data_IF_652807437573
#
_entry.id   IF_652807437573
#
_cell.length_a   1.000
_cell.length_b   1.000
_cell.length_c   1.000
_cell.angle_alpha   90.00
_cell.angle_beta   90.00
_cell.angle_gamma   90.00
#
_symmetry.space_group_name_H-M   'P 1'
#
loop_
_entity.id
_entity.type
_entity.pdbx_description
1 polymer ?
#
# COMPACT_ATOMS: atom_id res chain seq x y z
N UNK A 1 29.50 18.08 -20.63
CA UNK A 1 28.10 19.15 -20.20
C UNK A 1 28.66 18.11 -18.33
N UNK A 2 28.81 19.72 -17.37
CA UNK A 2 28.99 19.75 -15.66
C UNK A 2 27.82 18.98 -15.48
N UNK A 3 28.37 18.46 -13.81
CA UNK A 3 27.33 17.14 -13.23
C UNK A 3 26.64 19.01 -12.56
N UNK A 4 25.45 19.11 -13.11
CA UNK A 4 24.54 20.04 -12.46
C UNK A 4 24.81 19.74 -11.16
N UNK A 5 25.21 20.54 -9.69
CA UNK A 5 25.26 20.34 -8.78
C UNK A 5 23.71 20.18 -8.05
N UNK A 6 23.59 18.78 -7.90
CA UNK A 6 22.23 18.68 -7.54
C UNK A 6 22.71 19.30 -5.97
N UNK A 7 21.83 20.21 -5.56
CA UNK A 7 21.43 20.94 -4.25
C UNK A 7 21.09 20.09 -2.99
N UNK A 8 22.29 19.87 -2.05
CA UNK A 8 21.88 18.76 -1.41
C UNK A 8 21.05 19.57 0.09
N UNK A 9 20.27 19.61 0.74
CA UNK A 9 19.99 19.77 1.78
C UNK A 9 20.12 19.03 2.88
N UNK A 10 20.39 19.59 4.15
CA UNK A 10 20.37 19.08 5.25
C UNK A 10 19.58 18.99 6.28
N UNK A 11 18.65 18.33 6.89
CA UNK A 11 17.77 18.49 7.51
C UNK A 11 18.07 17.49 8.68
N UNK A 12 17.04 18.10 9.86
CA UNK A 12 16.71 17.20 10.59
C UNK A 12 15.90 16.36 11.53
N UNK A 13 15.99 15.19 11.54
CA UNK A 13 14.19 14.46 11.49
C UNK A 13 14.65 13.32 12.71
N UNK A 14 13.84 13.58 13.81
CA UNK A 14 13.57 12.25 14.75
C UNK A 14 15.24 12.45 15.21
N UNK A 15 15.72 13.46 15.40
CA UNK A 15 17.57 13.37 16.04
C UNK A 15 18.50 12.78 15.24
N UNK A 16 17.91 12.61 13.39
CA UNK A 16 19.28 12.30 12.57
C UNK A 16 19.21 12.89 11.61
N UNK A 17 20.71 13.29 11.29
CA UNK A 17 20.70 13.78 10.00
C UNK A 17 20.38 13.07 8.75
N UNK A 18 19.54 13.97 7.76
CA UNK A 18 19.08 13.63 6.51
C UNK A 18 19.73 13.80 5.50
N UNK A 19 20.70 13.53 4.49
CA UNK A 19 20.87 14.89 3.26
C UNK A 19 19.91 14.20 2.26
N UNK A 20 18.65 15.90 2.08
CA UNK A 20 17.84 15.34 0.96
C UNK A 20 18.55 16.09 -0.60
N UNK A 21 17.98 14.92 -1.34
CA UNK A 21 18.56 16.19 -3.29
C UNK A 21 17.55 16.01 -3.96
N UNK A 22 17.81 16.63 -4.89
CA UNK A 22 17.04 16.90 -5.92
C UNK A 22 15.85 17.49 -5.79
N UNK A 23 15.48 18.09 -4.44
CA UNK A 23 14.10 18.88 -4.32
C UNK A 23 12.92 19.20 -5.22
N UNK A 24 13.34 19.92 -6.20
CA UNK A 24 13.00 20.58 -7.28
C UNK A 24 12.39 19.66 -8.01
N UNK A 25 13.01 18.04 -8.27
CA UNK A 25 12.58 17.96 -9.41
C UNK A 25 11.57 17.05 -9.26
N UNK A 26 10.71 17.08 -10.66
CA UNK A 26 9.48 16.87 -10.62
C UNK A 26 9.19 15.29 -11.20
N UNK A 27 8.29 15.09 -10.23
CA UNK A 27 8.53 13.29 -9.83
C UNK A 27 6.96 12.94 -10.81
N UNK A 28 5.80 13.80 -10.73
CA UNK A 28 4.54 13.76 -11.41
C UNK A 28 4.48 14.91 -12.31
N UNK A 29 5.33 14.50 -13.63
CA UNK A 29 4.82 15.63 -14.78
C UNK A 29 3.74 16.33 -14.97
N UNK A 30 2.30 15.57 -14.85
CA UNK A 30 0.92 15.86 -15.56
C UNK A 30 0.32 17.10 -14.07
N UNK A 31 1.01 16.91 -13.16
CA UNK A 31 0.58 17.96 -11.73
C UNK A 31 1.96 18.85 -11.70
N UNK A 32 3.38 18.60 -12.35
CA UNK A 32 3.71 19.16 -11.81
C UNK A 32 4.68 19.22 -10.57
N UNK A 33 4.36 18.03 -9.67
CA UNK A 33 4.58 17.64 -8.40
C UNK A 33 5.49 17.59 -8.34
N UNK A 34 6.53 18.14 -7.66
CA UNK A 34 8.14 18.03 -6.68
C UNK A 34 7.99 16.76 -5.82
N UNK A 35 9.75 16.29 -5.98
CA UNK A 35 10.05 15.32 -4.72
C UNK A 35 10.30 16.27 -3.41
N UNK A 36 10.39 17.67 -3.26
CA UNK A 36 10.38 18.40 -2.25
C UNK A 36 8.57 18.00 -1.89
N UNK A 37 7.40 18.61 -2.52
CA UNK A 37 6.40 18.39 -2.05
C UNK A 37 5.71 16.54 -1.86
N UNK A 38 6.15 15.84 -2.47
CA UNK A 38 6.30 14.49 -1.94
C UNK A 38 7.13 14.31 -1.31
N UNK A 39 8.12 14.47 -0.37
CA UNK A 39 9.07 14.38 1.16
C UNK A 39 7.70 15.43 1.84
N UNK A 40 7.13 16.59 1.69
CA UNK A 40 6.53 17.10 2.80
C UNK A 40 4.81 16.71 2.40
N UNK A 41 4.58 15.75 1.60
CA UNK A 41 3.25 14.98 1.94
C UNK A 41 3.69 13.99 2.91
N UNK A 42 4.76 13.13 2.82
CA UNK A 42 4.49 11.82 3.92
C UNK A 42 5.21 12.49 5.25
N UNK A 43 6.08 13.88 5.19
CA UNK A 43 6.20 14.30 6.82
C UNK A 43 4.33 14.75 7.43
N UNK A 44 3.38 15.40 6.52
CA UNK A 44 2.38 15.80 7.16
C UNK A 44 1.49 14.63 7.56
N UNK A 45 2.07 13.31 7.02
CA UNK A 45 0.49 12.07 6.74
C UNK A 45 1.18 11.14 7.99
N UNK A 46 2.67 11.12 7.90
CA UNK A 46 3.41 10.52 9.12
C UNK A 46 2.80 9.88 10.42
N UNK A 47 1.96 10.66 10.95
CA UNK A 47 1.08 10.91 12.54
C UNK A 47 0.21 9.45 12.11
N UNK A 48 -0.62 10.28 10.77
CA UNK A 48 -1.97 8.72 10.66
C UNK A 48 -1.38 7.66 9.88
N UNK A 49 -0.09 7.20 9.06
CA UNK A 49 0.60 6.71 8.14
C UNK A 49 1.44 5.30 9.21
N UNK A 50 2.28 6.24 10.18
CA UNK A 50 3.29 5.05 11.33
C UNK A 50 2.77 4.04 11.68
N UNK A 51 1.41 4.69 12.67
CA UNK A 51 0.83 3.48 13.00
C UNK A 51 0.69 2.14 12.38
N UNK A 52 0.11 2.31 11.10
CA UNK A 52 -0.52 1.35 10.02
C UNK A 52 1.23 0.57 9.43
N UNK A 53 2.09 1.15 9.53
CA UNK A 53 3.50 0.89 8.84
C UNK A 53 4.26 -0.15 9.92
N UNK A 54 4.16 0.25 11.50
CA UNK A 54 5.16 0.21 12.18
C UNK A 54 4.64 -2.02 12.82
N UNK A 55 6.18 -2.38 12.64
CA UNK A 55 6.64 -3.22 12.74
C UNK A 55 6.04 -3.98 11.58
N UNK A 56 6.12 -3.47 10.31
CA UNK A 56 5.76 -4.33 9.15
C UNK A 56 7.38 -3.87 8.13
N UNK A 57 7.21 -5.08 7.80
CA UNK A 57 8.59 -5.04 6.37
C UNK A 57 7.84 -4.23 5.40
N UNK A 58 8.75 -3.61 4.81
CA UNK A 58 8.37 -2.65 3.96
C UNK A 58 9.02 -3.23 2.11
N UNK A 59 8.01 -3.42 1.48
CA UNK A 59 8.38 -3.17 0.02
C UNK A 59 8.12 -1.72 -1.03
N UNK A 60 8.82 -1.31 -1.91
CA UNK A 60 8.98 0.00 -2.04
C UNK A 60 9.02 -0.02 -3.61
N UNK A 61 7.91 0.75 -4.52
CA UNK A 61 8.23 0.76 -5.57
C UNK A 61 8.70 2.50 -5.78
N UNK A 62 9.65 2.96 -6.49
CA UNK A 62 10.56 3.62 -6.51
C UNK A 62 10.52 4.29 -8.17
N UNK A 63 10.30 5.60 -8.59
CA UNK A 63 10.44 6.07 -9.37
C UNK A 63 11.12 7.36 -9.50
N UNK A 64 12.52 7.19 -9.65
CA UNK A 64 13.67 8.14 -9.27
C UNK A 64 13.70 9.09 -10.56
N UNK A 65 13.24 9.15 -11.58
CA UNK A 65 12.84 9.47 -12.92
C UNK A 65 11.66 9.87 -13.31
N UNK A 66 10.66 10.26 -12.13
CA UNK A 66 9.03 10.29 -12.10
C UNK A 66 8.75 9.23 -12.38
N UNK A 67 7.27 9.32 -12.59
CA UNK A 67 6.18 8.54 -12.78
C UNK A 67 5.83 7.76 -14.05
N UNK A 68 6.12 8.71 -15.37
CA UNK A 68 5.91 8.49 -16.72
C UNK A 68 7.31 6.85 -16.94
N UNK A 69 8.08 7.18 -16.17
CA UNK A 69 9.52 6.27 -16.46
C UNK A 69 9.53 5.59 -15.69
N UNK A 70 10.56 4.27 -16.12
CA UNK A 70 10.77 3.19 -15.24
C UNK A 70 10.58 3.04 -13.85
N UNK A 71 10.01 2.65 -13.47
CA UNK A 71 9.98 2.22 -11.69
C UNK A 71 10.74 0.77 -11.17
N UNK A 72 10.96 0.84 -10.15
CA UNK A 72 11.63 -0.08 -9.47
C UNK A 72 11.05 -0.92 -8.33
N UNK A 73 10.77 -1.91 -8.40
CA UNK A 73 9.99 -2.83 -7.27
C UNK A 73 10.87 -3.52 -6.82
N UNK A 74 11.18 -3.04 -5.30
CA UNK A 74 12.28 -3.18 -4.22
C UNK A 74 11.77 -4.07 -3.25
N UNK A 75 12.09 -4.86 -2.89
CA UNK A 75 11.99 -5.78 -1.29
C UNK A 75 12.93 -5.51 -0.47
N UNK A 76 14.38 -6.09 -1.02
CA UNK A 76 15.13 -5.98 -0.32
C UNK A 76 15.85 -4.65 -0.25
N UNK A 77 16.89 -4.30 1.28
CA UNK A 77 17.48 -2.69 1.58
C UNK A 77 18.57 -2.23 0.20
N UNK A 78 18.26 -1.31 -0.28
CA UNK A 78 19.53 -0.45 -1.39
C UNK A 78 20.85 -0.70 -0.46
N UNK A 79 21.98 -0.75 -1.41
CA UNK A 79 22.98 -0.59 -0.74
C UNK A 79 23.36 0.90 -0.39
N UNK A 80 24.17 1.05 0.90
CA UNK A 80 24.32 2.72 1.43
C UNK A 80 23.14 2.77 2.23
N UNK A 81 22.39 1.76 2.99
CA UNK A 81 20.70 2.29 4.04
C UNK A 81 21.70 2.43 5.04
N UNK A 82 21.30 3.29 5.91
CA UNK A 82 21.55 4.28 6.99
C UNK A 82 21.99 3.06 7.96
N UNK A 83 22.51 2.98 8.86
CA UNK A 83 22.70 2.01 10.33
C UNK A 83 21.89 1.97 10.78
N UNK A 84 20.83 3.51 11.02
CA UNK A 84 19.89 3.78 11.82
C UNK A 84 18.49 2.86 11.59
N UNK A 85 18.17 2.65 9.96
CA UNK A 85 17.02 2.07 9.95
C UNK A 85 17.24 0.85 10.09
N UNK A 86 15.69 0.84 11.16
CA UNK A 86 15.70 -0.90 11.26
C UNK A 86 15.24 -1.88 10.08
N UNK A 87 16.06 -3.19 10.40
CA UNK A 87 15.74 -4.04 9.13
C UNK A 87 15.63 -5.73 10.27
N UNK A 88 14.53 -5.86 9.17
CA UNK A 88 14.25 -7.91 9.31
C UNK A 88 14.68 -8.43 8.25
N UNK A 89 15.15 -9.54 8.94
CA UNK A 89 15.68 -10.73 7.68
C UNK A 89 14.48 -11.54 7.76
N UNK A 90 13.72 -12.05 6.56
CA UNK A 90 12.78 -12.57 6.21
C UNK A 90 13.23 -13.96 5.56
N UNK A 91 13.43 -15.24 5.53
CA UNK A 91 13.37 -16.34 4.68
C UNK A 91 12.37 -16.34 3.82
N UNK A 92 12.92 -16.53 2.48
CA UNK A 92 12.17 -16.65 1.10
C UNK A 92 11.95 -18.23 1.16
N UNK A 93 10.62 -18.35 0.65
CA UNK A 93 10.32 -19.57 -0.14
C UNK A 93 9.68 -19.58 -1.38
N UNK A 94 10.43 -20.20 -2.51
CA UNK A 94 9.95 -19.71 -3.65
C UNK A 94 10.96 -19.86 -4.86
N UNK A 95 10.88 -20.28 -5.97
CA UNK A 95 11.53 -19.89 -7.28
C UNK A 95 11.41 -18.41 -7.68
N UNK A 96 10.88 -17.40 -7.20
CA UNK A 96 10.94 -15.62 -7.73
C UNK A 96 12.37 -15.19 -7.08
N UNK A 97 12.58 -16.30 -6.09
CA UNK A 97 13.74 -15.57 -5.51
C UNK A 97 15.12 -15.70 -6.67
N UNK A 98 15.22 -16.69 -7.17
CA UNK A 98 15.92 -17.22 -7.96
C UNK A 98 15.77 -16.31 -9.48
N UNK A 99 14.56 -15.51 -9.59
CA UNK A 99 14.41 -15.35 -11.11
C UNK A 99 15.11 -13.88 -11.15
N UNK A 100 15.21 -13.33 -9.60
CA UNK A 100 15.62 -11.76 -9.61
C UNK A 100 16.93 -11.59 -9.68
N UNK A 101 17.99 -12.49 -9.70
CA UNK A 101 19.43 -13.29 -10.15
C UNK A 101 20.19 -11.89 -8.70
N UNK A 102 20.14 -11.91 -8.18
CA UNK A 102 20.67 -10.82 -6.50
C UNK A 102 20.51 -11.31 -5.33
N UNK A 103 20.29 -12.23 -4.98
CA UNK A 103 20.58 -13.00 -3.64
C UNK A 103 21.66 -13.91 -4.06
N UNK A 104 22.56 -13.63 -3.49
CA UNK A 104 23.86 -14.57 -3.32
C UNK A 104 23.51 -15.83 -2.50
N UNK A 105 22.74 -15.72 -1.72
CA UNK A 105 22.23 -16.56 -0.77
C UNK A 105 20.58 -16.87 -1.16
N UNK A 106 20.15 -17.28 -1.33
CA UNK A 106 18.67 -17.60 -2.24
C UNK A 106 17.35 -17.50 -0.74
N UNK A 107 17.90 -17.21 0.43
CA UNK A 107 17.19 -17.81 0.98
C UNK A 107 16.58 -17.02 2.37
N UNK A 108 16.76 -15.33 1.98
CA UNK A 108 16.78 -14.31 3.00
C UNK A 108 16.49 -13.04 2.03
N UNK A 109 15.39 -12.56 2.71
CA UNK A 109 15.32 -10.84 1.87
C UNK A 109 15.35 -9.49 2.97
N UNK A 110 16.33 -8.82 3.47
CA UNK A 110 16.40 -7.71 4.27
C UNK A 110 15.51 -6.72 3.92
N UNK A 111 14.27 -6.59 4.54
CA UNK A 111 13.51 -5.62 4.63
C UNK A 111 13.50 -4.32 5.36
N UNK A 112 13.43 -2.87 4.80
CA UNK A 112 13.27 -1.81 5.82
C UNK A 112 11.95 -1.90 6.31
N UNK A 113 12.55 -1.71 7.98
CA UNK A 113 10.73 -1.63 8.42
C UNK A 113 10.85 -0.21 8.86
N UNK A 114 9.59 0.01 8.93
CA UNK A 114 8.95 1.59 8.90
C UNK A 114 8.81 2.12 10.03
N UNK A 115 9.06 2.38 11.02
CA UNK A 115 8.45 3.27 12.55
C UNK A 115 9.06 4.23 13.07
N UNK A 116 9.03 5.27 12.05
CA UNK A 116 9.54 6.62 12.54
C UNK A 116 9.38 7.33 11.00
N UNK A 117 9.68 8.48 11.15
CA UNK A 117 9.53 9.81 10.31
C UNK A 117 11.06 9.91 9.23
N UNK A 118 11.99 9.64 10.52
CA UNK A 118 13.22 9.51 9.76
C UNK A 118 13.49 8.14 8.55
N UNK A 119 13.01 7.12 8.55
CA UNK A 119 12.82 5.94 7.82
C UNK A 119 11.90 6.14 6.68
N UNK A 120 10.75 6.97 7.28
CA UNK A 120 9.75 7.40 5.83
C UNK A 120 10.18 8.70 5.57
N UNK A 121 10.87 9.29 5.63
CA UNK A 121 11.94 10.66 5.04
C UNK A 121 13.00 9.89 4.29
N UNK A 122 14.00 9.12 4.71
CA UNK A 122 14.78 8.59 3.95
C UNK A 122 13.97 7.92 3.00
N UNK A 123 13.38 6.95 2.84
CA UNK A 123 12.28 5.98 1.49
C UNK A 123 12.13 7.36 0.59
N UNK A 124 11.00 8.19 1.22
CA UNK A 124 10.85 9.44 -0.07
C UNK A 124 11.93 9.89 -0.89
N UNK A 125 12.81 9.93 0.42
CA UNK A 125 14.51 10.74 -0.79
C UNK A 125 14.78 9.86 -1.64
N UNK A 126 14.57 8.36 -1.73
CA UNK A 126 15.06 7.67 -2.77
C UNK A 126 14.16 7.41 -3.86
N UNK A 127 12.27 8.88 -3.74
CA UNK A 127 11.59 8.39 -5.16
C UNK A 127 10.93 7.18 -4.23
N UNK A 128 10.29 6.23 -3.62
CA UNK A 128 9.96 5.88 -3.20
C UNK A 128 8.71 6.01 -2.85
N UNK A 129 7.11 6.47 -3.95
CA UNK A 129 6.04 6.19 -3.66
C UNK A 129 5.24 5.83 -3.57
N UNK A 130 5.44 4.65 -3.57
CA UNK A 130 4.59 3.44 -3.09
C UNK A 130 5.01 2.56 -2.15
N UNK A 131 4.30 2.67 -1.20
CA UNK A 131 5.08 1.73 0.07
C UNK A 131 4.25 0.48 0.53
N UNK A 132 4.29 -0.67 0.33
CA UNK A 132 3.75 -2.32 0.43
C UNK A 132 3.64 -2.80 1.37
N UNK A 133 3.18 -3.01 2.15
CA UNK A 133 3.31 -3.72 3.34
C UNK A 133 2.82 -5.07 3.43
N UNK A 134 3.51 -6.36 4.34
CA UNK A 134 2.91 -7.54 4.43
C UNK A 134 1.28 -7.22 5.77
N UNK A 135 0.75 -8.21 5.87
CA UNK A 135 -0.33 -8.46 6.87
C UNK A 135 0.03 -9.31 8.00
N UNK A 136 1.28 -9.50 7.89
CA UNK A 136 1.77 -9.86 9.16
C UNK A 136 2.57 -8.40 9.40
N UNK A 137 3.68 -9.26 10.85
CA UNK A 137 4.34 -8.16 11.70
C UNK A 137 5.41 -8.78 11.98
N UNK A 138 6.64 -7.90 12.79
CA UNK A 138 8.17 -8.03 13.05
C UNK A 138 8.28 -7.87 14.34
N UNK A 139 8.84 -8.59 15.44
CA UNK A 139 9.07 -8.42 16.71
C UNK A 139 9.97 -6.95 17.11
N UNK A 140 10.10 -6.17 17.86
CA UNK A 140 11.62 -5.50 18.02
C UNK A 140 12.70 -5.92 17.53
N UNK A 141 12.91 -7.23 17.49
CA UNK A 141 14.45 -8.60 16.91
C UNK A 141 14.14 -8.61 15.68
N UNK A 142 13.16 -8.14 14.93
CA UNK A 142 12.96 -9.01 13.63
C UNK A 142 12.31 -9.81 13.19
N UNK A 143 12.45 -10.80 14.24
CA UNK A 143 11.58 -12.27 14.36
C UNK A 143 9.91 -12.12 13.56
N UNK A 144 9.50 -12.72 12.40
CA UNK A 144 8.30 -12.44 12.05
C UNK A 144 7.14 -13.23 13.07
N UNK A 145 6.19 -12.79 12.96
CA UNK A 145 4.82 -12.97 14.06
C UNK A 145 3.92 -13.02 12.97
N UNK A 146 2.82 -14.00 13.20
CA UNK A 146 1.27 -13.99 12.26
C UNK A 146 1.28 -12.96 11.78
N UNK A 147 -0.13 -12.89 10.75
CA UNK A 147 -0.96 -11.88 10.45
C UNK A 147 -1.67 -11.45 11.68
N UNK A 148 -2.18 -10.27 11.73
CA UNK A 148 -2.90 -9.22 12.64
C UNK A 148 -4.07 -8.62 12.24
N UNK A 149 -3.89 -8.50 10.56
CA UNK A 149 -5.47 -8.29 9.72
C UNK A 149 -5.29 -9.22 8.67
N UNK A 150 -6.40 -8.98 7.99
CA UNK A 150 -6.80 -9.54 6.76
C UNK A 150 -7.01 -8.66 6.11
N UNK A 151 -6.75 -8.64 4.36
CA UNK A 151 -7.07 -7.63 3.35
C UNK A 151 -8.31 -8.21 2.71
N UNK A 152 -8.89 -7.51 2.03
CA UNK A 152 -9.83 -7.92 0.65
C UNK A 152 -9.51 -6.93 -0.20
N UNK A 153 -8.72 -7.09 -1.77
CA UNK A 153 -8.19 -6.58 -2.46
C UNK A 153 -9.82 -6.54 -3.43
N UNK A 154 -10.41 -5.12 -3.65
CA UNK A 154 -11.58 -4.95 -4.86
C UNK A 154 -11.30 -4.23 -5.97
N UNK A 155 -10.93 -5.01 -6.94
CA UNK A 155 -10.28 -4.85 -8.08
C UNK A 155 -11.02 -4.29 -9.11
N UNK A 156 -12.12 -3.61 -10.02
CA UNK A 156 -12.91 -3.33 -10.99
C UNK A 156 -12.41 -4.15 -12.06
N UNK A 157 -13.09 -5.20 -12.92
CA UNK A 157 -12.55 -5.07 -14.22
C UNK A 157 -13.06 -3.97 -15.15
N UNK A 158 -12.93 -4.37 -16.61
CA UNK A 158 -13.38 -3.60 -17.43
C UNK A 158 -14.86 -3.43 -17.82
N UNK A 159 -15.17 -2.28 -17.14
CA UNK A 159 -16.96 -2.45 -17.55
C UNK A 159 -17.12 -1.69 -15.74
N UNK A 160 -16.58 -1.92 -14.91
CA UNK A 160 -16.76 -1.87 -13.44
C UNK A 160 -15.85 -0.46 -13.34
N UNK A 161 -16.19 0.00 -11.83
CA UNK A 161 -15.58 1.18 -11.52
C UNK A 161 -15.68 0.73 -10.17
N UNK A 162 -15.40 2.52 -9.01
CA UNK A 162 -15.05 2.37 -8.25
C UNK A 162 -16.52 2.49 -7.38
N UNK A 163 -17.64 2.76 -8.09
CA UNK A 163 -19.39 2.79 -7.55
C UNK A 163 -19.49 0.90 -7.62
N UNK A 164 -19.45 0.33 -8.34
CA UNK A 164 -19.38 -1.19 -8.37
C UNK A 164 -18.37 -1.87 -7.04
N UNK A 165 -17.44 -1.48 -7.07
CA UNK A 165 -16.56 -1.55 -5.70
C UNK A 165 -17.10 -1.16 -4.26
N UNK A 166 -17.80 0.35 -4.12
CA UNK A 166 -18.33 0.62 -2.82
C UNK A 166 -19.38 -0.60 -2.54
N UNK A 167 -20.58 -0.64 -4.03
CA UNK A 167 -21.32 -1.94 -3.68
C UNK A 167 -21.07 -3.04 -2.87
N UNK A 168 -19.82 -3.33 -3.71
CA UNK A 168 -19.40 -4.70 -3.29
C UNK A 168 -18.62 -4.68 -1.86
N UNK A 169 -18.09 -3.95 -1.72
CA UNK A 169 -17.38 -3.27 -0.27
C UNK A 169 -18.61 -3.29 1.16
N UNK A 170 -19.78 -3.40 0.89
CA UNK A 170 -20.75 -3.10 1.50
C UNK A 170 -21.19 -4.63 1.97
N UNK A 171 -21.15 -5.52 0.90
CA UNK A 171 -21.50 -6.99 0.82
C UNK A 171 -19.99 -7.39 1.66
N UNK A 172 -18.99 -7.05 1.34
CA UNK A 172 -17.43 -7.87 2.11
C UNK A 172 -17.89 -7.65 3.78
N UNK A 173 -18.32 -6.14 3.75
CA UNK A 173 -18.29 -5.46 5.46
C UNK A 173 -18.97 -6.53 6.24
N UNK A 174 -20.64 -6.70 6.03
CA UNK A 174 -21.45 -7.61 6.16
C UNK A 174 -20.98 -8.58 6.37
N UNK A 175 -20.54 -9.69 5.32
CA UNK A 175 -20.08 -11.05 5.66
C UNK A 175 -18.63 -11.27 6.80
N UNK A 176 -18.26 -10.23 6.73
CA UNK A 176 -16.69 -9.70 7.78
C UNK A 176 -17.26 -10.18 9.27
N UNK A 177 -18.61 -9.03 9.33
CA UNK A 177 -19.19 -8.80 10.68
C UNK A 177 -19.93 -9.78 10.84
N UNK A 178 -20.20 -10.49 10.18
CA UNK A 178 -21.44 -12.24 10.78
C UNK A 178 -19.98 -13.10 11.49
N UNK A 179 -18.71 -12.61 11.45
CA UNK A 179 -17.59 -13.72 11.78
C UNK A 179 -16.78 -12.40 12.97
N UNK A 180 -17.54 -11.32 13.26
CA UNK A 180 -16.54 -10.70 14.67
C UNK A 180 -15.63 -9.91 13.66
N UNK A 181 -15.50 -9.63 13.16
CA UNK A 181 -14.61 -8.69 12.31
C UNK A 181 -14.67 -7.26 11.64
N UNK A 182 -14.72 -6.73 12.24
CA UNK A 182 -14.72 -4.89 12.02
C UNK A 182 -13.17 -4.42 10.91
N UNK A 183 -14.21 -3.95 10.18
CA UNK A 183 -13.75 -3.39 8.64
C UNK A 183 -13.35 -1.85 8.52
N UNK A 184 -12.28 -1.31 8.03
CA UNK A 184 -12.26 -0.14 7.79
C UNK A 184 -12.17 -0.18 6.30
N UNK A 185 -12.62 0.75 5.51
CA UNK A 185 -12.28 1.19 3.83
C UNK A 185 -11.25 2.07 3.52
N UNK A 186 -10.83 1.71 2.11
CA UNK A 186 -9.38 2.28 2.23
C UNK A 186 -9.21 2.80 0.43
N UNK A 187 -9.69 3.53 -0.19
CA UNK A 187 -9.71 3.95 -1.64
C UNK A 187 -7.92 3.55 -1.99
N UNK A 188 -8.14 2.64 -3.17
CA UNK A 188 -6.90 2.25 -3.56
C UNK A 188 -5.83 3.40 -4.01
N UNK A 189 -6.28 4.56 -4.20
CA UNK A 189 -5.35 5.51 -4.75
C UNK A 189 -5.68 5.33 -6.65
N UNK A 190 -5.92 4.09 -7.03
CA UNK A 190 -6.00 3.64 -8.36
C UNK A 190 -7.25 3.57 -8.89
N UNK A 191 -8.45 2.94 -9.15
CA UNK A 191 -9.34 2.22 -9.56
C UNK A 191 -10.30 1.60 -8.27
N UNK A 192 -9.99 0.76 -7.38
CA UNK A 192 -10.94 0.24 -6.23
C UNK A 192 -10.31 0.39 -5.02
N UNK A 193 -11.10 -0.74 -4.06
CA UNK A 193 -10.92 -0.37 -2.62
C UNK A 193 -10.29 -1.49 -2.41
N UNK A 194 -9.80 -1.06 -1.10
CA UNK A 194 -8.93 -2.29 -0.05
C UNK A 194 -9.85 -2.13 1.42
N UNK A 195 -10.36 -3.61 1.88
CA UNK A 195 -11.29 -3.20 3.13
C UNK A 195 -10.25 -4.66 3.85
N UNK A 196 -10.13 -3.28 5.15
CA UNK A 196 -8.87 -4.51 6.24
C UNK A 196 -9.90 -4.77 6.91
N UNK A 197 -9.47 -5.60 7.84
CA UNK A 197 -10.00 -6.11 9.11
C UNK A 197 -8.88 -6.30 9.70
N UNK A 198 -9.17 -6.21 10.94
CA UNK A 198 -8.69 -6.06 12.24
C UNK A 198 -8.86 -8.00 13.23
N UNK A 199 -7.41 -8.28 12.90
CA UNK A 199 -7.59 -9.83 13.67
C UNK A 199 -7.94 -9.69 14.96
N UNK A 200 -8.37 -10.13 15.98
CA UNK A 200 -8.29 -10.29 17.39
C UNK A 200 -7.29 -11.28 18.22
N UNK A 201 -7.01 -11.89 17.53
CA UNK A 201 -5.71 -13.12 17.56
C UNK A 201 -4.63 -13.29 16.17
N UNK A 202 -3.24 -13.26 16.30
CA UNK A 202 -2.45 -13.44 15.04
C UNK A 202 -2.98 -14.89 14.10
N UNK A 203 -2.83 -14.75 13.04
CA UNK A 203 -3.27 -15.96 12.41
C UNK A 203 -2.12 -16.21 11.63
N UNK A 204 -1.87 -17.74 11.06
CA UNK A 204 -1.25 -17.94 10.09
C UNK A 204 -0.93 -17.28 8.93
N UNK A 205 -0.51 -16.86 8.03
CA UNK A 205 -1.16 -16.43 6.59
C UNK A 205 -1.88 -16.80 5.54
N UNK A 206 -1.86 -18.46 5.77
CA UNK A 206 -2.52 -19.43 5.12
C UNK A 206 -3.86 -19.32 5.55
N UNK A 207 -4.26 -19.29 6.70
CA UNK A 207 -5.49 -19.31 7.45
C UNK A 207 -6.04 -17.81 7.22
N UNK A 208 -5.19 -16.70 6.98
CA UNK A 208 -5.66 -15.39 6.40
C UNK A 208 -6.39 -15.89 5.06
N UNK A 209 -5.60 -15.82 4.11
CA UNK A 209 -5.52 -16.83 3.11
C UNK A 209 -6.85 -17.35 2.60
N UNK A 210 -7.04 -18.03 3.23
CA UNK A 210 -8.25 -19.02 3.39
C UNK A 210 -9.20 -18.55 3.60
N UNK A 211 -9.27 -17.55 5.08
CA UNK A 211 -10.24 -17.07 5.15
C UNK A 211 -10.74 -15.93 4.03
N UNK A 212 -10.11 -15.09 3.76
CA UNK A 212 -10.32 -13.93 2.25
C UNK A 212 -10.49 -14.91 1.54
N UNK A 213 -10.14 -16.28 0.92
CA UNK A 213 -11.20 -17.00 -0.28
C UNK A 213 -12.12 -17.25 -0.31
N UNK A 214 -12.41 -17.69 1.23
CA UNK A 214 -14.07 -17.97 1.74
C UNK A 214 -14.94 -17.28 1.64
N UNK A 215 -15.03 -15.85 1.97
CA UNK A 215 -15.81 -14.90 1.43
C UNK A 215 -15.78 -14.49 0.18
N UNK A 216 -14.18 -14.31 -0.44
CA UNK A 216 -14.64 -14.42 -2.11
C UNK A 216 -15.38 -15.12 -2.87
N UNK A 217 -15.14 -16.35 -2.49
CA UNK A 217 -15.98 -17.37 -3.57
C UNK A 217 -17.35 -17.33 -2.96
N UNK A 218 -17.92 -17.25 -1.54
CA UNK A 218 -19.06 -17.17 -1.00
C UNK A 218 -20.10 -15.63 -2.03
N UNK A 219 -19.55 -15.03 -1.77
CA UNK A 219 -19.76 -13.39 -2.15
C UNK A 219 -20.03 -13.91 -4.01
N UNK A 220 -18.71 -14.34 -4.83
CA UNK A 220 -19.26 -14.76 -5.73
C UNK A 220 -20.29 -15.20 -6.48
N UNK A 221 -19.89 -16.35 -5.78
CA UNK A 221 -21.87 -17.72 -5.78
C UNK A 221 -23.05 -16.83 -5.94
N UNK A 222 -23.43 -16.14 -4.48
CA UNK A 222 -24.61 -14.91 -4.34
C UNK A 222 -24.58 -14.00 -5.63
N UNK A 223 -23.04 -13.35 -6.01
CA UNK A 223 -23.76 -12.29 -6.03
C UNK A 223 -22.94 -12.07 -7.78
N UNK A 224 -22.88 -13.51 -8.60
CA UNK A 224 -22.21 -13.55 -9.59
C UNK A 224 -21.97 -12.85 -10.55
N UNK A 225 -23.04 -11.69 -11.12
CA UNK A 225 -23.25 -11.11 -12.24
C UNK A 225 -22.46 -9.23 -11.45
N UNK A 226 -21.81 -9.39 -10.37
CA UNK A 226 -21.45 -8.36 -9.63
C UNK A 226 -20.24 -8.57 -9.14
N UNK A 227 -20.00 -9.85 -8.71
CA UNK A 227 -18.53 -10.56 -7.94
C UNK A 227 -18.05 -11.31 -8.70
N UNK A 228 -16.61 -11.46 -8.68
CA UNK A 228 -15.60 -12.31 -9.02
C UNK A 228 -14.71 -12.53 -8.25
N UNK A 229 -14.13 -14.20 -7.87
CA UNK A 229 -12.93 -14.77 -7.15
C UNK A 229 -11.95 -15.11 -7.59
N UNK A 230 -11.98 -14.99 -9.17
CA UNK A 230 -11.51 -15.92 -10.17
C UNK A 230 -10.21 -15.13 -10.51
N UNK A 231 -8.55 -15.37 -10.48
CA UNK A 231 -7.67 -14.64 -11.22
C UNK A 231 -7.45 -14.40 -12.38
N UNK A 232 -8.56 -15.54 -13.22
CA UNK A 232 -8.22 -15.34 -15.08
C UNK A 232 -8.95 -13.78 -15.42
N UNK A 233 -8.46 -13.12 -15.53
CA UNK A 233 -8.63 -11.27 -16.51
C UNK A 233 -9.92 -11.27 -17.06
N UNK A 234 -10.30 -12.51 -18.24
CA UNK A 234 -11.05 -12.90 -19.12
C UNK A 234 -12.21 -12.77 -18.60
N UNK A 235 -12.28 -13.24 -17.44
CA UNK A 235 -13.65 -13.42 -16.72
C UNK A 235 -14.16 -12.55 -15.66
N UNK A 236 -13.69 -10.96 -15.47
CA UNK A 236 -13.99 -9.86 -14.65
C UNK A 236 -14.60 -8.51 -15.19
N UNK A 237 -14.66 -8.87 -16.64
CA UNK A 237 -15.64 -7.77 -17.68
C UNK A 237 -16.86 -7.54 -16.54
N UNK A 238 -17.32 -6.14 -16.28
CA UNK A 238 -18.27 -5.81 -15.46
C UNK A 238 -18.90 -6.28 -14.46
N UNK A 239 -17.54 -6.66 -13.49
CA UNK A 239 -17.21 -7.47 -12.41
C UNK A 239 -16.06 -6.33 -11.48
N UNK A 240 -16.29 -6.99 -10.16
CA UNK A 240 -15.62 -6.96 -8.96
C UNK A 240 -14.81 -7.76 -8.71
N UNK A 241 -13.32 -7.74 -8.95
CA UNK A 241 -12.43 -8.99 -8.63
C UNK A 241 -12.38 -9.08 -7.09
N UNK A 242 -12.58 -9.89 -6.16
CA UNK A 242 -12.01 -10.05 -4.95
C UNK A 242 -10.38 -10.47 -4.43
N UNK A 243 -9.56 -10.10 -4.20
CA UNK A 243 -8.36 -10.37 -4.42
C UNK A 243 -7.73 -11.07 -3.05
N UNK A 244 -8.17 -11.76 -2.60
CA UNK A 244 -8.11 -12.53 -1.64
C UNK A 244 -6.19 -12.96 -1.48
N UNK A 245 -5.50 -12.93 -2.32
CA UNK A 245 -4.52 -13.71 -2.32
C UNK A 245 -3.24 -12.60 -1.91
N UNK A 246 -3.78 -11.52 -1.64
CA UNK A 246 -3.12 -10.33 -0.93
C UNK A 246 -3.01 -10.81 0.33
N UNK A 247 -3.57 -11.58 0.99
CA UNK A 247 -3.06 -12.31 2.49
C UNK A 247 -1.95 -13.27 2.41
N UNK A 248 -1.77 -13.76 1.52
CA UNK A 248 -0.47 -14.48 1.53
C UNK A 248 1.26 -14.45 1.67
N UNK A 249 1.53 -15.15 2.41
CA UNK A 249 2.95 -14.65 3.65
C UNK A 249 3.71 -13.64 2.77
N UNK A 250 4.11 -14.33 1.16
CA UNK A 250 4.73 -13.26 0.64
C UNK A 250 4.42 -12.08 -0.39
N UNK A 251 2.98 -11.84 -0.20
CA UNK A 251 2.35 -10.44 -0.52
C UNK A 251 2.45 -9.43 0.18
N UNK A 252 2.53 -8.65 -0.78
CA UNK A 252 2.17 -7.13 0.04
C UNK A 252 0.97 -6.22 -0.22
N UNK A 253 0.51 -5.86 0.30
CA UNK A 253 -0.72 -4.47 0.00
C UNK A 253 -0.34 -3.29 0.43
N UNK A 254 -0.59 -2.10 -0.88
CA UNK A 254 -0.45 -0.56 -0.66
C UNK A 254 -1.17 -0.22 1.18
N UNK A 255 0.15 0.33 1.49
CA UNK A 255 -0.31 1.27 3.30
C UNK A 255 -1.34 2.22 2.57
N UNK A 256 -2.15 2.23 3.70
CA UNK A 256 -3.34 3.48 3.50
C UNK A 256 -2.41 4.69 3.55
N UNK A 257 -2.51 5.98 3.24
CA UNK A 257 -1.63 7.33 3.13
C UNK A 257 -0.24 7.04 2.61
N UNK A 258 -0.01 5.82 1.31
CA UNK A 258 0.95 5.68 0.59
C UNK A 258 0.31 6.50 -0.56
N UNK A 259 1.44 7.14 -1.27
CA UNK A 259 1.07 7.71 -3.00
C UNK A 259 0.81 6.26 -3.64
N UNK A 260 0.79 6.79 -4.68
CA UNK A 260 0.50 6.00 -6.21
C UNK A 260 1.44 6.55 -7.37
N UNK A 261 2.73 5.58 -7.59
CA UNK A 261 2.82 6.27 -9.23
C UNK A 261 1.88 5.83 -10.42
N UNK A 262 1.03 7.09 -10.74
CA UNK A 262 0.34 7.33 -11.03
C UNK A 262 0.47 8.85 -11.83
N UNK A 263 -0.27 8.58 -12.73
CA UNK A 263 -0.39 10.07 -13.99
C UNK A 263 -0.01 11.62 -12.79
N UNK A 264 -1.50 11.56 -11.59
CA UNK A 264 -1.49 12.57 -10.65
C UNK A 264 -0.87 11.64 -9.58
N UNK A 265 -0.90 12.31 -8.49
CA UNK A 265 -0.66 11.82 -7.00
C UNK A 265 -1.31 11.43 -6.30
N UNK A 266 -2.05 10.63 -6.63
CA UNK A 266 -3.58 9.83 -5.90
C UNK A 266 -2.86 9.31 -5.07
N UNK A 267 -3.66 8.94 -3.14
CA UNK A 267 -3.26 8.42 -2.49
C UNK A 267 -4.34 7.40 -1.93
N UNK A 268 -4.22 5.95 -1.11
CA UNK A 268 -4.53 5.22 -0.79
C UNK A 268 -5.51 5.77 0.37
N UNK A 269 -6.18 5.95 0.37
CA UNK A 269 -7.37 6.83 1.07
C UNK A 269 -8.39 6.46 2.17
N UNK A 270 -7.88 6.13 4.00
CA UNK A 270 -9.18 5.65 4.41
C UNK A 270 -10.51 6.69 4.27
N UNK A 271 -11.07 5.97 4.07
CA UNK A 271 -12.96 6.53 4.03
C UNK A 271 -14.11 5.95 4.99
N UNK A 272 -14.90 6.78 5.58
CA UNK A 272 -15.41 6.16 6.51
C UNK A 272 -16.85 5.29 5.64
N UNK A 273 -17.78 4.79 6.29
CA UNK A 273 -18.37 4.00 5.15
C UNK A 273 -19.39 4.38 5.04
N UNK A 274 -19.97 5.87 5.35
CA UNK A 274 -21.08 6.78 5.14
C UNK A 274 -20.14 7.53 3.30
N UNK A 275 -19.11 7.49 3.22
CA UNK A 275 -18.72 7.90 2.25
C UNK A 275 -18.67 6.41 0.87
N UNK A 276 -18.35 5.29 1.72
CA UNK A 276 -18.21 3.90 0.52
C UNK A 276 -19.94 3.79 0.44
N UNK A 277 -21.09 4.30 1.25
CA UNK A 277 -22.45 3.74 1.31
C UNK A 277 -23.33 5.05 0.07
N UNK A 278 -22.46 6.09 0.11
CA UNK A 278 -22.36 7.50 -1.03
C UNK A 278 -22.09 6.93 -2.20
N UNK A 279 -20.68 6.61 -2.21
CA UNK A 279 -20.73 6.00 -3.63
C UNK A 279 -21.14 4.65 -4.23
N UNK A 280 -21.69 3.81 -3.23
CA UNK A 280 -22.51 2.42 -3.82
C UNK A 280 -24.08 2.94 -4.09
N UNK A 281 -24.15 4.07 -3.81
CA UNK A 281 -25.58 4.95 -4.12
C UNK A 281 -25.58 5.72 -5.68
N UNK A 282 -24.57 6.85 -5.60
CA UNK A 282 -24.35 7.35 -7.04
C UNK A 282 -22.92 7.20 -7.44
N UNK A 283 -22.71 7.16 -8.58
CA UNK A 283 -21.33 6.87 -9.34
C UNK A 283 -20.37 7.76 -9.14
N UNK A 284 -20.87 8.49 -8.42
CA UNK A 284 -19.73 10.00 -8.67
C UNK A 284 -19.80 10.52 -7.01
N UNK A 285 -20.21 9.56 -6.28
CA UNK A 285 -20.22 9.83 -4.68
C UNK A 285 -19.38 9.27 -4.27
N UNK A 286 -18.00 9.15 -4.48
CA UNK A 286 -17.31 8.80 -4.39
C UNK A 286 -16.05 8.70 -5.73
N UNK A 287 -15.07 9.53 -4.90
CA UNK A 287 -13.47 9.12 -6.11
C UNK A 287 -12.15 8.77 -5.09
N UNK A 288 -11.51 8.86 -6.52
CA UNK A 288 -9.91 8.73 -5.72
C UNK A 288 -9.40 9.92 -5.21
N UNK A 289 -8.68 9.66 -4.28
CA UNK A 289 -7.95 11.61 -3.53
C UNK A 289 -6.79 11.72 -4.26
N UNK A 290 -6.47 12.85 -4.47
CA UNK A 290 -5.48 13.54 -4.75
C UNK A 290 -4.61 13.78 -2.86
N UNK A 291 -3.21 13.84 -2.69
CA UNK A 291 -2.55 13.92 -2.05
C UNK A 291 -2.73 15.23 -0.97
N UNK A 292 -3.01 16.40 -1.44
CA UNK A 292 -3.55 18.00 -1.22
C UNK A 292 -5.13 17.30 -0.39
N UNK A 293 -5.99 16.94 -1.31
CA UNK A 293 -7.07 16.17 -0.76
C UNK A 293 -6.92 15.68 0.88
N UNK A 294 -5.73 14.34 0.95
CA UNK A 294 -5.72 13.79 2.01
C UNK A 294 -5.02 14.92 2.92
N UNK A 295 -4.18 15.38 2.58
CA UNK A 295 -3.75 16.54 3.89
C UNK A 295 -5.13 17.37 4.09
N UNK A 296 -6.03 17.66 3.65
CA UNK A 296 -7.40 18.95 4.15
C UNK A 296 -8.59 17.48 5.13
N UNK A 297 -8.41 16.74 4.85
CA UNK A 297 -9.39 15.65 5.09
C UNK A 297 -8.56 15.51 6.63
N UNK A 298 -7.73 15.39 6.63
CA UNK A 298 -6.64 14.84 7.92
C UNK A 298 -6.37 16.12 9.04
N UNK A 299 -6.08 17.45 8.08
CA UNK A 299 -6.95 18.86 9.08
C UNK A 299 -8.34 18.92 9.36
N UNK A 300 -9.46 18.11 9.01
CA UNK A 300 -10.83 18.42 9.04
C UNK A 300 -11.24 17.18 10.27
N UNK A 301 -9.82 16.46 10.62
CA UNK A 301 -9.91 14.89 11.46
C UNK A 301 -10.81 14.08 10.86
N UNK A 302 -10.62 14.11 10.04
CA UNK A 302 -11.09 12.88 8.84
C UNK A 302 -10.13 11.87 8.28
#
# INVERSE_FOLDING_TARGET
>A
MSPKDSKEVRVEVDGRTLKLSNLDKVLYPRSGTTKGEVLNYYAQVAPAMLPLLTNRCATRVRWPNGVEKQSFFEKNIPGGTPAWVRTAEVPTTGSRAQATGRTRNGDVLVFPVVDDLATLTWLANLAALELHVHQWTVTKSGKVQGANRVVIDLDPGDGAGLHECCQVALLVRERLAERNLETEAVTSGSKGLHLYASLQRRRDPDDSTALAKEVAEDLAKEHSKLVTATMTKSKRSGKVFLDWSQNAGSKTTLSPYSLRGRELPTVATPVTWDEVETGADDPLGLEQFRFEEVLERLADGR
#
